data_IF_461016904318
#
_entry.id   IF_461016904318
#
_cell.length_a   1.000
_cell.length_b   1.000
_cell.length_c   1.000
_cell.angle_alpha   90.00
_cell.angle_beta   90.00
_cell.angle_gamma   90.00
#
_symmetry.space_group_name_H-M   'P 1'
#
loop_
_entity.id
_entity.type
_entity.pdbx_description
1 polymer ?
#
# COMPACT_ATOMS: atom_id res chain seq x y z
N UNK A 1 12.28 -10.44 -29.46
CA UNK A 1 10.76 -10.58 -29.69
C UNK A 1 10.32 -10.45 -27.96
N UNK A 2 9.95 -9.25 -27.71
CA UNK A 2 9.59 -9.23 -26.11
C UNK A 2 8.29 -9.76 -26.13
N UNK A 3 7.93 -10.31 -24.75
CA UNK A 3 7.02 -11.12 -24.19
C UNK A 3 6.02 -10.10 -23.94
N UNK A 4 4.70 -10.31 -24.81
CA UNK A 4 3.57 -9.36 -24.71
C UNK A 4 3.53 -9.23 -22.79
N UNK A 5 2.80 -8.02 -22.50
CA UNK A 5 2.25 -7.42 -21.47
C UNK A 5 1.57 -8.86 -20.69
N UNK A 6 0.25 -8.91 -21.40
CA UNK A 6 -0.56 -10.33 -20.84
C UNK A 6 0.06 -12.04 -20.57
N UNK A 7 1.31 -11.85 -21.78
CA UNK A 7 2.01 -13.16 -21.32
C UNK A 7 2.76 -13.30 -20.08
N UNK A 8 3.12 -11.70 -19.58
CA UNK A 8 4.07 -11.33 -18.34
C UNK A 8 3.04 -11.56 -17.19
N UNK A 9 2.07 -11.39 -17.55
CA UNK A 9 0.88 -11.90 -16.17
C UNK A 9 0.31 -12.73 -15.87
N UNK A 10 -0.17 -13.39 -16.96
CA UNK A 10 -0.04 -15.33 -17.17
C UNK A 10 1.21 -15.92 -16.11
N UNK A 11 2.18 -15.34 -16.83
CA UNK A 11 3.47 -15.60 -16.22
C UNK A 11 3.76 -15.53 -14.46
N UNK A 12 3.41 -14.51 -14.32
CA UNK A 12 3.49 -14.30 -12.66
C UNK A 12 2.20 -15.58 -12.27
N UNK A 13 1.19 -14.96 -12.56
CA UNK A 13 0.09 -15.97 -12.12
C UNK A 13 0.44 -17.15 -11.70
N UNK A 14 1.07 -17.99 -13.03
CA UNK A 14 1.63 -19.22 -12.79
C UNK A 14 2.36 -19.41 -11.62
N UNK A 15 3.68 -18.85 -11.76
CA UNK A 15 5.02 -18.50 -10.82
C UNK A 15 4.24 -18.52 -9.85
N UNK A 16 3.24 -17.69 -9.42
CA UNK A 16 2.27 -17.62 -7.74
C UNK A 16 2.13 -18.66 -7.44
N UNK A 17 1.35 -19.52 -8.46
CA UNK A 17 0.43 -21.01 -8.41
C UNK A 17 1.59 -22.25 -8.03
N UNK A 18 2.69 -22.28 -8.95
CA UNK A 18 3.63 -23.08 -8.29
C UNK A 18 4.20 -22.59 -7.09
N UNK A 19 4.69 -21.34 -6.49
CA UNK A 19 5.20 -20.96 -5.58
C UNK A 19 4.09 -21.23 -3.75
N UNK A 20 2.64 -21.41 -4.58
CA UNK A 20 1.85 -21.88 -3.37
C UNK A 20 1.62 -23.59 -2.99
N UNK A 21 2.03 -23.93 -4.63
CA UNK A 21 2.42 -25.60 -4.48
C UNK A 21 4.11 -26.10 -3.81
N UNK A 22 4.63 -25.29 -3.64
CA UNK A 22 6.05 -25.57 -3.41
C UNK A 22 6.12 -25.27 -1.75
N UNK A 23 5.79 -24.27 -1.38
CA UNK A 23 5.65 -24.12 -0.04
C UNK A 23 4.95 -24.78 0.39
N UNK A 24 3.54 -25.62 0.07
CA UNK A 24 2.60 -26.43 0.40
C UNK A 24 3.37 -27.77 0.50
N UNK A 25 4.44 -28.39 -0.17
CA UNK A 25 5.43 -29.46 -0.33
C UNK A 25 6.47 -29.18 0.75
N UNK A 26 6.68 -28.01 1.30
CA UNK A 26 7.87 -27.41 2.15
C UNK A 26 9.29 -27.77 1.27
N UNK A 27 9.49 -27.70 -0.16
CA UNK A 27 10.66 -28.01 -1.03
C UNK A 27 11.06 -26.14 -0.64
N UNK A 28 12.30 -26.51 -0.08
CA UNK A 28 12.84 -25.11 -0.14
C UNK A 28 13.79 -24.58 -1.43
N UNK A 29 14.28 -25.96 -2.37
CA UNK A 29 14.89 -25.46 -3.44
C UNK A 29 13.84 -24.81 -4.10
N UNK A 30 12.92 -25.55 -4.37
CA UNK A 30 11.97 -25.12 -4.91
C UNK A 30 11.54 -23.89 -5.18
N UNK A 31 11.69 -23.28 -3.92
CA UNK A 31 10.67 -22.18 -3.14
C UNK A 31 11.72 -21.04 -3.55
N UNK A 32 12.60 -21.48 -3.43
CA UNK A 32 13.97 -20.65 -3.97
C UNK A 32 14.02 -20.17 -5.43
N UNK A 33 13.71 -21.08 -6.24
CA UNK A 33 13.73 -20.74 -7.41
C UNK A 33 13.10 -20.33 -8.05
N UNK A 34 11.92 -20.52 -7.85
CA UNK A 34 10.32 -19.54 -8.51
C UNK A 34 10.44 -18.52 -7.36
N UNK A 35 11.27 -17.97 -6.38
CA UNK A 35 11.20 -16.85 -6.31
C UNK A 35 12.03 -15.81 -7.12
N UNK A 36 13.31 -16.50 -7.52
CA UNK A 36 14.26 -15.82 -8.70
C UNK A 36 13.31 -15.64 -9.83
N UNK A 37 12.90 -16.31 -10.38
CA UNK A 37 11.61 -16.38 -11.70
C UNK A 37 10.63 -15.21 -11.66
N UNK A 38 9.92 -15.10 -9.63
CA UNK A 38 8.86 -14.48 -9.86
C UNK A 38 9.10 -12.83 -10.01
N UNK A 39 10.96 -12.90 -9.37
CA UNK A 39 11.49 -10.88 -9.23
C UNK A 39 11.59 -10.71 -10.62
N UNK A 40 12.18 -11.57 -11.58
CA UNK A 40 12.47 -11.51 -12.53
C UNK A 40 11.53 -11.43 -13.69
N UNK A 41 10.17 -11.88 -13.12
CA UNK A 41 9.18 -11.88 -14.41
C UNK A 41 8.64 -10.74 -13.96
N UNK A 42 8.60 -10.03 -13.00
CA UNK A 42 8.00 -8.68 -12.10
C UNK A 42 8.57 -7.19 -12.80
N UNK A 43 10.31 -7.57 -12.94
CA UNK A 43 11.06 -6.86 -13.41
C UNK A 43 10.89 -6.27 -15.24
N UNK A 44 10.38 -7.89 -15.62
CA UNK A 44 10.42 -7.23 -17.26
C UNK A 44 8.93 -6.91 -17.54
N UNK A 45 7.75 -7.21 -16.51
CA UNK A 45 6.65 -6.25 -16.96
C UNK A 45 7.05 -4.73 -16.33
N UNK A 46 7.51 -4.12 -15.56
CA UNK A 46 7.76 -2.77 -15.32
C UNK A 46 8.78 -2.55 -16.48
N UNK A 47 9.60 -2.90 -16.93
CA UNK A 47 10.15 -2.67 -17.94
C UNK A 47 9.16 -2.42 -19.50
N UNK A 48 8.38 -3.43 -19.43
CA UNK A 48 7.17 -3.72 -20.91
C UNK A 48 6.02 -2.52 -19.93
N UNK A 49 6.05 -2.34 -18.82
CA UNK A 49 4.84 -0.76 -18.78
C UNK A 49 5.89 0.33 -18.98
N UNK A 50 6.79 0.18 -18.69
CA UNK A 50 7.70 1.78 -19.30
C UNK A 50 7.97 1.67 -20.55
N UNK A 51 7.69 0.54 -21.56
CA UNK A 51 8.03 0.72 -22.93
C UNK A 51 6.71 1.16 -23.26
N UNK A 52 5.43 0.52 -23.07
CA UNK A 52 3.95 1.04 -23.45
C UNK A 52 4.02 2.33 -23.06
N UNK A 53 4.10 2.84 -22.24
CA UNK A 53 4.05 4.07 -21.66
C UNK A 53 4.69 5.18 -22.45
N UNK A 54 5.08 5.11 -23.92
CA UNK A 54 4.76 6.21 -25.10
C UNK A 54 3.53 7.33 -25.05
N UNK A 55 3.90 8.44 -25.16
CA UNK A 55 2.61 9.28 -25.44
C UNK A 55 1.64 9.27 -25.60
N UNK A 56 0.65 9.26 -25.39
CA UNK A 56 -0.69 9.02 -25.88
C UNK A 56 -1.55 7.65 -25.99
N UNK A 57 -2.62 7.71 -25.25
CA UNK A 57 -4.11 6.95 -25.60
C UNK A 57 -3.77 5.37 -25.36
N UNK A 58 -4.72 5.16 -24.00
CA UNK A 58 -6.11 5.15 -23.65
C UNK A 58 -7.04 4.04 -24.17
N UNK A 59 -7.20 2.84 -24.04
CA UNK A 59 -9.28 2.20 -24.15
C UNK A 59 -9.08 0.55 -23.38
N UNK A 60 -10.06 1.27 -22.71
CA UNK A 60 -10.86 0.72 -22.23
C UNK A 60 -11.09 -1.07 -22.16
N UNK A 61 -11.63 -1.63 -21.06
CA UNK A 61 -11.54 -2.84 -20.67
C UNK A 61 -12.76 -3.68 -21.03
N UNK A 62 -13.30 -4.12 -21.60
CA UNK A 62 -14.96 -5.09 -21.54
C UNK A 62 -14.88 -6.28 -20.49
N UNK A 63 -15.96 -5.94 -19.70
CA UNK A 63 -15.49 -7.98 -19.07
C UNK A 63 -16.75 -8.59 -19.60
N UNK A 64 -16.69 -9.74 -19.90
CA UNK A 64 -17.70 -10.95 -19.76
C UNK A 64 -18.45 -11.79 -18.31
N UNK A 65 -19.54 -12.06 -18.37
CA UNK A 65 -20.14 -12.88 -17.52
C UNK A 65 -20.45 -13.84 -16.76
N UNK A 66 -19.98 -14.38 -15.63
CA UNK A 66 -19.65 -15.63 -14.86
C UNK A 66 -21.10 -16.41 -14.76
N UNK A 67 -20.67 -18.20 -14.69
CA UNK A 67 -22.00 -18.86 -14.97
C UNK A 67 -21.94 -19.49 -13.41
N UNK A 68 -23.24 -19.47 -13.05
CA UNK A 68 -23.95 -20.52 -11.40
C UNK A 68 -23.11 -21.94 -11.66
N UNK A 69 -22.84 -22.69 -10.71
CA UNK A 69 -23.66 -24.25 -10.75
C UNK A 69 -23.77 -24.39 -9.13
N UNK A 70 -24.64 -25.24 -8.64
CA UNK A 70 -24.98 -25.93 -7.12
C UNK A 70 -24.36 -27.05 -6.73
N UNK A 71 -24.16 -27.00 -5.72
CA UNK A 71 -24.66 -27.90 -4.69
C UNK A 71 -23.93 -29.62 -4.88
N UNK A 72 -22.82 -30.23 -4.39
CA UNK A 72 -23.07 -31.52 -3.35
C UNK A 72 -22.75 -31.57 -1.70
N UNK A 73 -22.88 -32.30 -0.83
CA UNK A 73 -23.12 -32.00 0.75
C UNK A 73 -21.81 -32.86 0.69
N UNK A 74 -21.21 -32.53 2.24
CA UNK A 74 -20.04 -32.89 2.94
C UNK A 74 -19.73 -32.25 3.95
N UNK A 75 -20.35 -32.71 5.27
CA UNK A 75 -19.82 -31.83 6.86
C UNK A 75 -18.90 -32.78 7.25
N UNK A 76 -17.83 -32.01 8.17
CA UNK A 76 -18.24 -31.15 9.76
C UNK A 76 -17.57 -30.06 9.64
N UNK A 77 -17.84 -29.58 10.78
CA UNK A 77 -17.52 -28.69 11.59
C UNK A 77 -17.40 -27.26 11.86
N UNK A 78 -18.53 -26.73 12.50
CA UNK A 78 -19.43 -25.35 12.14
C UNK A 78 -17.96 -24.09 12.42
N UNK A 79 -17.37 -23.92 11.11
CA UNK A 79 -17.22 -22.66 10.74
C UNK A 79 -18.41 -21.72 10.57
N UNK A 80 -18.59 -20.72 11.62
CA UNK A 80 -19.35 -19.14 11.54
C UNK A 80 -19.70 -19.04 9.93
N UNK A 81 -20.86 -19.71 9.24
CA UNK A 81 -20.63 -18.26 7.90
C UNK A 81 -20.69 -17.14 8.72
N UNK A 82 -19.72 -16.77 7.32
CA UNK A 82 -19.84 -15.22 7.51
C UNK A 82 -21.31 -14.63 7.13
N UNK A 83 -22.01 -14.28 8.06
CA UNK A 83 -23.29 -13.44 7.59
C UNK A 83 -22.87 -12.62 6.54
N UNK A 84 -24.27 -11.95 5.32
CA UNK A 84 -23.58 -11.07 4.56
C UNK A 84 -23.37 -9.65 4.93
N UNK A 85 -21.89 -9.56 4.99
CA UNK A 85 -21.54 -9.23 6.19
C UNK A 85 -20.09 -8.00 5.35
N UNK A 86 -20.30 -6.81 6.15
CA UNK A 86 -19.24 -5.62 5.91
C UNK A 86 -17.96 -6.10 5.23
N UNK A 87 -17.21 -5.25 4.58
CA UNK A 87 -15.75 -5.09 4.16
C UNK A 87 -14.97 -5.93 5.50
N UNK A 88 -14.08 -6.49 4.97
CA UNK A 88 -13.49 -6.66 6.48
C UNK A 88 -12.44 -5.26 6.21
N UNK A 89 -11.93 -5.08 7.31
CA UNK A 89 -10.94 -4.22 8.17
C UNK A 89 -10.11 -3.90 7.41
N UNK A 90 -9.34 -5.06 7.21
CA UNK A 90 -8.03 -5.27 5.93
C UNK A 90 -8.49 -4.42 4.55
N UNK A 91 -9.16 -4.95 4.04
CA UNK A 91 -9.94 -4.04 2.81
C UNK A 91 -10.01 -3.11 3.12
N UNK A 92 -10.91 -2.72 3.89
CA UNK A 92 -10.95 -1.16 4.41
C UNK A 92 -9.78 -0.06 4.59
N UNK A 93 -8.86 -0.70 5.09
CA UNK A 93 -7.26 -0.13 5.24
C UNK A 93 -6.75 -0.20 3.24
N UNK A 94 -6.68 -1.35 2.55
CA UNK A 94 -6.30 -1.68 1.61
C UNK A 94 -6.69 -0.29 0.99
N UNK A 95 -7.95 0.29 0.59
CA UNK A 95 -8.72 0.63 0.05
C UNK A 95 -8.46 2.67 -0.06
N UNK A 96 -8.46 2.43 1.69
CA UNK A 96 -7.66 4.29 2.13
C UNK A 96 -6.50 4.00 1.67
N UNK A 97 -5.44 3.09 1.80
CA UNK A 97 -3.68 3.57 1.81
C UNK A 97 -3.62 3.52 0.12
N UNK A 98 -4.66 3.28 -0.71
CA UNK A 98 -4.67 2.67 -2.05
C UNK A 98 -4.85 4.29 -3.03
N UNK A 99 -6.42 4.77 -2.22
CA UNK A 99 -6.15 6.14 -2.97
C UNK A 99 -5.20 7.30 -2.25
N UNK A 100 -4.75 7.23 -1.13
CA UNK A 100 -4.10 8.07 -0.25
C UNK A 100 -2.64 7.47 -1.11
N UNK A 101 -2.26 7.38 -1.42
CA UNK A 101 -1.13 6.41 -2.28
C UNK A 101 0.51 6.68 -1.78
N UNK A 102 0.27 7.25 -0.45
CA UNK A 102 1.49 6.78 0.34
C UNK A 102 1.61 6.64 1.72
N UNK A 103 2.06 6.23 2.68
CA UNK A 103 2.18 5.67 4.02
C UNK A 103 1.01 6.78 4.85
N UNK A 104 0.20 6.15 5.74
CA UNK A 104 -0.61 7.23 6.40
C UNK A 104 -0.89 6.65 7.73
N UNK A 105 -1.20 7.95 8.35
CA UNK A 105 -1.82 7.59 10.09
C UNK A 105 -3.14 6.76 10.13
N UNK A 106 -3.67 5.80 11.27
CA UNK A 106 -4.97 5.06 11.65
C UNK A 106 -6.12 6.00 11.32
N UNK A 107 -5.76 7.62 11.86
CA UNK A 107 -6.81 8.83 11.87
C UNK A 107 -7.14 8.97 10.20
N UNK A 108 -5.99 9.37 9.38
CA UNK A 108 -6.13 9.61 8.31
C UNK A 108 -6.85 8.70 7.52
N UNK A 109 -6.53 7.15 7.75
CA UNK A 109 -7.06 6.33 7.24
C UNK A 109 -8.74 6.23 7.19
N UNK A 110 -9.01 6.16 8.36
CA UNK A 110 -10.25 5.98 8.83
C UNK A 110 -11.05 7.52 8.60
N UNK A 111 -10.31 8.85 8.29
CA UNK A 111 -11.22 10.05 7.73
C UNK A 111 -11.23 9.88 6.40
N UNK A 112 -10.38 9.04 5.67
CA UNK A 112 -10.22 8.98 4.44
C UNK A 112 -11.39 8.09 4.02
N UNK A 113 -11.47 6.74 4.13
CA UNK A 113 -12.34 5.81 4.42
C UNK A 113 -14.25 6.27 4.56
N UNK A 114 -14.13 7.01 6.00
CA UNK A 114 -15.46 7.39 6.14
C UNK A 114 -16.37 8.81 5.19
N UNK A 115 -15.00 9.04 4.15
CA UNK A 115 -14.88 10.14 3.29
C UNK A 115 -15.45 9.79 2.27
N UNK A 116 -14.93 8.33 1.72
CA UNK A 116 -15.57 7.92 0.06
C UNK A 116 -16.44 6.56 0.31
N UNK A 117 -16.38 6.46 1.18
CA UNK A 117 -16.74 4.64 1.39
C UNK A 117 -18.01 4.67 2.35
N UNK A 118 -19.33 4.11 2.14
CA UNK A 118 -20.44 3.92 2.74
C UNK A 118 -20.38 3.41 4.23
N UNK A 119 -19.10 2.19 4.35
CA UNK A 119 -19.25 2.20 5.74
C UNK A 119 -18.85 2.99 6.56
N UNK A 120 -18.46 2.57 7.98
CA UNK A 120 -17.75 3.64 8.96
C UNK A 120 -16.41 2.83 9.52
N UNK A 121 -15.27 3.06 9.16
CA UNK A 121 -13.88 2.46 9.70
C UNK A 121 -13.88 2.48 11.25
N UNK A 122 -13.92 1.56 12.36
CA UNK A 122 -13.85 1.57 13.50
C UNK A 122 -12.32 1.63 13.92
N UNK A 123 -11.66 2.93 14.18
CA UNK A 123 -10.34 3.27 14.41
C UNK A 123 -10.05 2.18 15.34
N UNK A 124 -10.76 1.98 16.35
CA UNK A 124 -10.03 0.83 17.21
C UNK A 124 -9.76 -0.45 17.03
N UNK A 125 -10.12 -0.59 15.72
CA UNK A 125 -9.56 -2.46 15.16
C UNK A 125 -8.63 -2.03 14.82
N UNK A 126 -7.95 -0.94 14.08
CA UNK A 126 -6.29 -0.26 13.37
C UNK A 126 -5.20 -0.83 14.37
N UNK A 127 -5.25 -0.82 15.69
CA UNK A 127 -4.84 -1.15 17.11
C UNK A 127 -4.12 -2.44 16.61
N UNK A 128 -4.70 -3.41 16.49
CA UNK A 128 -4.04 -4.87 16.40
C UNK A 128 -3.50 -5.45 14.74
N UNK A 129 -4.07 -4.81 14.25
CA UNK A 129 -4.09 -5.02 12.59
C UNK A 129 -2.60 -5.76 12.21
N UNK A 130 -1.72 -3.95 12.40
CA UNK A 130 -0.48 -4.47 12.04
C UNK A 130 0.45 -5.99 12.81
N UNK A 131 0.13 -6.43 13.95
CA UNK A 131 0.26 -7.48 14.76
C UNK A 131 -0.24 -8.60 14.33
N UNK A 132 -1.50 -8.38 13.68
CA UNK A 132 -2.25 -9.93 12.81
C UNK A 132 -1.61 -9.97 11.62
N UNK A 133 -1.62 -9.18 10.96
CA UNK A 133 -0.96 -8.72 9.47
C UNK A 133 0.78 -9.87 9.88
N UNK A 134 1.14 -9.09 10.83
CA UNK A 134 3.06 -9.77 11.13
C UNK A 134 2.58 -10.97 11.47
N UNK A 135 2.07 -11.45 12.08
CA UNK A 135 1.57 -12.85 12.93
C UNK A 135 1.03 -13.70 11.52
N UNK A 136 0.32 -13.44 10.67
CA UNK A 136 -0.11 -14.06 9.32
C UNK A 136 1.08 -14.17 7.99
N UNK A 137 1.43 -12.92 8.30
CA UNK A 137 3.03 -13.47 7.23
C UNK A 137 4.00 -14.12 7.46
N UNK A 138 4.46 -14.16 9.05
CA UNK A 138 5.01 -15.13 9.47
C UNK A 138 4.91 -16.73 9.26
N UNK A 139 3.64 -16.91 9.65
CA UNK A 139 3.33 -18.25 9.61
C UNK A 139 2.74 -19.00 8.01
N UNK A 140 2.39 -18.08 6.81
CA UNK A 140 2.26 -18.26 6.09
C UNK A 140 2.73 -17.68 4.45
N UNK A 141 3.64 -16.51 5.03
CA UNK A 141 4.55 -16.00 3.74
C UNK A 141 3.48 -15.19 2.95
N UNK A 142 4.19 -15.72 1.61
CA UNK A 142 3.31 -14.75 0.91
C UNK A 142 1.95 -15.26 0.44
N UNK A 143 1.21 -16.15 1.09
CA UNK A 143 0.12 -16.54 0.86
C UNK A 143 -0.82 -15.22 0.51
N UNK A 144 -1.16 -14.17 1.12
CA UNK A 144 -2.02 -13.07 0.49
C UNK A 144 -1.66 -12.23 -0.73
N UNK A 145 -2.79 -11.89 -1.32
CA UNK A 145 -1.94 -10.87 -2.28
C UNK A 145 -1.19 -9.85 -1.65
N UNK A 146 -2.20 -9.29 -0.62
CA UNK A 146 -1.47 -8.30 0.09
C UNK A 146 -1.30 -8.01 1.88
N UNK A 147 -0.33 -7.83 1.83
CA UNK A 147 -0.24 -7.54 3.63
C UNK A 147 -0.15 -5.73 4.21
N UNK A 148 -0.89 -5.09 4.99
CA UNK A 148 -1.00 -4.43 5.56
C UNK A 148 0.50 -4.12 6.79
N UNK A 149 1.27 -3.23 6.64
CA UNK A 149 2.77 -3.31 6.88
C UNK A 149 2.74 -1.64 7.68
N UNK A 150 3.82 -2.17 8.04
CA UNK A 150 4.47 -0.88 8.74
C UNK A 150 5.61 0.10 7.43
N UNK A 151 5.89 1.54 7.61
CA UNK A 151 6.41 2.52 6.82
C UNK A 151 7.34 1.69 8.28
N UNK A 152 8.71 2.44 7.49
CA UNK A 152 10.40 2.56 8.39
C UNK A 152 10.82 3.23 8.37
N UNK A 153 11.11 3.81 9.32
CA UNK A 153 12.24 4.79 9.49
C UNK A 153 13.60 4.78 8.78
N UNK A 154 13.89 5.73 8.37
CA UNK A 154 14.82 5.76 7.16
C UNK A 154 16.73 5.12 7.79
N UNK A 155 16.45 5.87 8.95
CA UNK A 155 18.19 5.87 9.96
C UNK A 155 18.00 4.30 10.57
N UNK A 156 17.15 3.72 10.86
CA UNK A 156 16.95 2.62 12.07
C UNK A 156 16.19 1.31 11.14
N UNK A 157 15.70 1.83 10.29
CA UNK A 157 14.63 0.29 9.70
C UNK A 157 13.75 -0.12 10.68
N UNK A 158 13.45 0.56 11.65
CA UNK A 158 12.34 0.08 12.48
C UNK A 158 11.10 0.95 12.04
N UNK A 159 10.21 0.03 12.51
CA UNK A 159 8.86 0.86 12.31
C UNK A 159 8.46 2.04 12.47
N UNK A 160 8.02 2.78 11.98
CA UNK A 160 7.60 4.25 11.91
C UNK A 160 6.68 4.48 13.00
N UNK A 161 6.50 5.48 13.91
CA UNK A 161 5.92 5.27 14.68
C UNK A 161 4.07 5.63 14.14
N UNK A 162 3.28 4.62 14.22
CA UNK A 162 1.69 4.99 13.95
C UNK A 162 1.27 4.97 12.79
N UNK A 163 2.91 4.41 11.54
CA UNK A 163 2.29 4.51 9.96
C UNK A 163 2.12 3.35 9.62
N UNK A 164 1.06 3.28 8.69
CA UNK A 164 0.65 2.00 7.92
C UNK A 164 0.89 1.72 6.59
N UNK A 165 0.95 0.86 5.63
CA UNK A 165 1.52 0.88 4.23
C UNK A 165 1.37 -0.22 3.61
N UNK A 166 1.27 -0.56 2.71
CA UNK A 166 0.93 -1.45 1.48
C UNK A 166 1.96 -2.53 1.24
N UNK A 167 2.49 -3.99 1.48
CA UNK A 167 3.10 -4.64 1.00
C UNK A 167 3.55 -5.06 -0.65
N UNK A 168 2.99 -4.25 -1.07
CA UNK A 168 2.71 -3.87 -2.18
C UNK A 168 3.53 -2.48 -2.93
N UNK A 169 3.69 -2.04 -2.28
CA UNK A 169 4.35 -0.89 -2.65
C UNK A 169 6.01 -1.16 -2.27
N UNK A 170 6.89 -0.50 -3.19
CA UNK A 170 8.43 -0.31 -3.54
C UNK A 170 8.41 -0.14 -1.56
N UNK A 171 9.98 -1.21 -1.35
CA UNK A 171 10.61 -0.69 0.10
C UNK A 171 10.69 1.05 0.35
N UNK A 172 11.49 1.53 -0.57
CA UNK A 172 11.50 2.84 -0.62
C UNK A 172 10.17 3.77 -0.51
N UNK A 173 9.03 3.62 -1.30
CA UNK A 173 7.89 3.90 -1.17
C UNK A 173 7.49 4.36 0.21
N UNK A 174 7.72 3.02 1.10
CA UNK A 174 7.60 2.66 2.64
C UNK A 174 8.14 3.40 3.48
N UNK A 175 9.69 3.72 3.60
CA UNK A 175 10.39 4.94 3.91
C UNK A 175 10.22 5.99 4.24
N UNK A 176 10.09 6.02 5.60
CA UNK A 176 9.59 8.04 6.17
C UNK A 176 11.57 7.99 6.08
N UNK A 177 11.69 9.07 4.85
CA UNK A 177 12.71 10.11 5.66
C UNK A 177 12.21 11.47 6.75
N UNK A 178 13.16 12.17 6.47
CA UNK A 178 12.80 13.92 7.20
C UNK A 178 11.88 14.70 6.12
N UNK A 179 11.98 14.86 5.00
CA UNK A 179 11.20 15.18 4.07
C UNK A 179 10.09 14.54 3.74
N UNK A 180 10.07 12.62 3.91
CA UNK A 180 8.71 12.21 3.88
C UNK A 180 7.51 12.27 4.33
N UNK A 181 7.35 13.30 5.50
CA UNK A 181 6.30 13.30 6.21
C UNK A 181 5.22 14.75 5.34
N UNK A 182 6.15 15.48 4.55
CA UNK A 182 5.67 16.27 3.83
C UNK A 182 5.07 16.03 2.62
N UNK A 183 6.49 15.19 1.60
CA UNK A 183 5.74 14.31 0.54
C UNK A 183 4.74 13.60 0.50
N UNK A 184 4.46 12.63 1.62
CA UNK A 184 3.76 11.92 1.65
C UNK A 184 2.26 12.88 1.94
N UNK A 185 2.06 13.44 2.52
CA UNK A 185 1.15 14.58 2.93
C UNK A 185 0.88 15.26 1.47
N UNK A 186 1.37 15.77 0.69
CA UNK A 186 1.18 16.13 -0.70
C UNK A 186 0.68 14.73 -2.33
N UNK A 187 1.04 13.29 -1.39
CA UNK A 187 0.82 12.87 -2.35
C UNK A 187 -0.87 12.37 -1.54
N UNK A 188 -1.08 12.37 -0.43
CA UNK A 188 -2.19 12.55 0.12
C UNK A 188 -3.17 13.21 -0.32
N UNK A 189 -3.22 14.88 -0.58
CA UNK A 189 -3.91 15.27 -1.11
C UNK A 189 -3.79 15.64 -3.06
N UNK A 190 -2.90 14.97 -3.42
CA UNK A 190 -3.13 14.87 -4.82
C UNK A 190 -4.18 13.61 -4.99
N UNK A 191 -4.19 11.99 -3.76
CA UNK A 191 -4.93 11.14 -4.26
C UNK A 191 -6.55 11.43 -3.73
N UNK A 192 -6.53 12.38 -2.49
CA UNK A 192 -7.90 12.82 -2.46
C UNK A 192 -8.63 13.59 -3.34
N UNK A 193 -7.71 14.48 -4.33
CA UNK A 193 -8.42 15.42 -5.24
C UNK A 193 -8.88 14.49 -6.38
N UNK A 194 -7.79 14.23 -6.75
CA UNK A 194 -7.86 13.36 -8.13
C UNK A 194 -9.42 12.30 -7.89
N UNK A 195 -9.32 11.05 -6.30
CA UNK A 195 -10.70 10.74 -6.31
C UNK A 195 -12.26 11.67 -6.57
N UNK A 196 -12.27 12.87 -5.97
CA UNK A 196 -12.99 13.91 -6.19
C UNK A 196 -13.54 14.42 -7.47
N UNK A 197 -12.14 14.69 -8.58
CA UNK A 197 -12.02 14.79 -9.94
C UNK A 197 -12.73 13.25 -10.81
N UNK A 198 -12.65 12.21 -10.48
CA UNK A 198 -13.12 10.40 -10.62
C UNK A 198 -14.37 10.73 -10.67
N UNK A 199 -15.17 10.76 -9.26
CA UNK A 199 -16.96 11.25 -8.92
C UNK A 199 -17.17 11.94 -9.80
N UNK A 200 -16.12 13.66 -9.58
CA UNK A 200 -17.61 14.60 -10.59
C UNK A 200 -17.72 14.12 -11.78
N UNK A 201 -16.26 13.47 -12.55
CA UNK A 201 -16.34 13.40 -14.07
C UNK A 201 -17.42 12.15 -14.06
N UNK A 202 -17.10 11.05 -13.31
CA UNK A 202 -18.32 9.95 -13.26
C UNK A 202 -20.06 10.54 -13.43
N UNK A 203 -19.79 11.51 -13.01
CA UNK A 203 -21.34 12.13 -12.65
C UNK A 203 -22.17 12.06 -11.15
N UNK A 204 -21.31 11.41 -10.65
CA UNK A 204 -21.47 11.26 -8.94
C UNK A 204 -21.07 12.76 -8.11
N UNK A 205 -22.25 13.25 -7.27
CA UNK A 205 -21.21 14.09 -6.63
C UNK A 205 -20.84 13.70 -5.50
N UNK A 206 -19.26 14.20 -5.06
CA UNK A 206 -18.53 13.75 -4.05
C UNK A 206 -18.98 14.24 -2.34
N UNK A 207 -19.21 13.33 -1.50
CA UNK A 207 -19.44 13.84 -0.48
C UNK A 207 -18.80 15.09 0.20
N UNK A 208 -19.68 15.69 1.59
CA UNK A 208 -19.29 16.89 2.26
C UNK A 208 -18.22 16.31 2.92
N UNK A 209 -17.73 15.27 3.30
CA UNK A 209 -16.58 14.67 4.10
C UNK A 209 -15.39 14.48 3.30
N UNK A 210 -15.33 13.84 1.94
CA UNK A 210 -14.05 14.34 0.95
C UNK A 210 -13.67 15.81 0.51
N UNK A 211 -14.72 16.76 0.13
CA UNK A 211 -14.77 17.92 0.14
C UNK A 211 -13.74 18.94 1.44
N UNK A 212 -14.43 18.61 2.80
CA UNK A 212 -13.63 18.80 3.60
C UNK A 212 -12.47 18.34 4.32
N UNK A 213 -12.01 16.75 3.86
CA UNK A 213 -11.06 16.48 3.91
C UNK A 213 -10.26 17.40 2.60
N UNK A 214 -10.49 17.63 1.02
CA UNK A 214 -9.62 18.17 0.95
C UNK A 214 -9.24 19.94 0.91
N UNK A 215 -10.18 20.05 1.98
CA UNK A 215 -9.84 21.62 2.26
C UNK A 215 -9.12 21.38 3.41
N UNK A 216 -8.73 20.94 4.39
CA UNK A 216 -7.49 20.64 4.92
C UNK A 216 -6.49 20.63 4.64
N UNK A 217 -6.10 19.91 3.43
CA UNK A 217 -5.04 19.73 2.54
C UNK A 217 -4.65 20.85 1.77
N UNK A 218 -5.50 21.44 1.68
CA UNK A 218 -5.63 22.77 0.63
C UNK A 218 -5.49 24.11 0.93
N UNK A 219 -5.55 23.83 2.63
CA UNK A 219 -5.38 24.72 3.58
C UNK A 219 -4.26 24.83 3.92
N UNK A 220 -3.19 23.92 3.72
CA UNK A 220 -1.50 23.73 4.17
C UNK A 220 -0.90 23.90 3.12
N UNK A 221 -1.04 24.04 1.50
CA UNK A 221 -0.68 23.84 0.44
C UNK A 221 -0.40 25.20 -0.61
N UNK A 222 0.73 25.59 -0.04
CA UNK A 222 0.76 27.52 -0.86
C UNK A 222 0.28 27.32 -2.23
N UNK A 223 -0.83 28.08 -2.70
CA UNK A 223 -1.81 28.33 -4.08
C UNK A 223 -2.31 27.28 -4.01
N UNK A 224 -2.86 26.11 -3.49
CA UNK A 224 -4.13 25.25 -3.24
C UNK A 224 -5.27 25.24 -3.33
N UNK A 225 -5.80 26.94 -2.81
CA UNK A 225 -7.18 27.44 -2.32
C UNK A 225 -6.72 29.11 -2.39
N UNK A 226 -8.03 29.23 -3.16
CA UNK A 226 -8.53 30.57 -3.27
C UNK A 226 -9.20 31.04 -2.63
N UNK A 227 -8.85 32.09 -1.57
CA UNK A 227 -9.58 32.58 -0.16
C UNK A 227 -11.22 33.06 -0.67
N UNK A 228 -11.42 33.17 -1.55
CA UNK A 228 -12.87 33.92 -2.17
C UNK A 228 -13.89 32.71 -2.96
N UNK A 229 -13.28 31.39 -2.96
CA UNK A 229 -13.84 30.40 -3.23
C UNK A 229 -14.77 29.68 -1.96
N UNK A 230 -15.60 28.80 -2.25
CA UNK A 230 -16.65 28.64 -1.48
C UNK A 230 -15.95 27.23 -0.78
N UNK A 231 -15.09 26.29 -2.01
CA UNK A 231 -14.87 24.97 -2.32
C UNK A 231 -13.48 24.52 -2.83
N UNK A 232 -12.26 24.31 -2.42
CA UNK A 232 -11.54 24.24 -3.15
C UNK A 232 -11.52 23.47 -4.33
N UNK A 233 -10.75 24.32 -5.57
CA UNK A 233 -10.39 23.35 -6.64
C UNK A 233 -9.72 22.03 -6.62
N UNK A 234 -10.51 21.14 -7.14
CA UNK A 234 -9.30 20.26 -7.52
C UNK A 234 -8.27 19.72 -7.88
N UNK A 235 -8.24 20.47 -9.38
CA UNK A 235 -7.58 20.68 -10.39
C UNK A 235 -6.12 21.54 -9.89
N UNK A 236 -6.39 22.19 -8.92
CA UNK A 236 -6.03 23.35 -8.37
C UNK A 236 -5.21 22.91 -7.61
N UNK A 237 -5.42 21.93 -6.51
CA UNK A 237 -4.96 21.65 -5.38
C UNK A 237 -3.40 20.32 -5.83
N UNK A 238 -4.10 20.05 -7.23
CA UNK A 238 -3.19 18.85 -7.84
C UNK A 238 -1.44 19.39 -8.45
N UNK A 239 -2.62 20.48 -9.01
CA UNK A 239 -0.98 21.36 -9.34
C UNK A 239 -0.75 21.63 -8.14
N UNK A 240 -0.77 22.65 -7.38
CA UNK A 240 -0.42 23.17 -6.16
C UNK A 240 0.47 22.28 -5.56
N UNK A 241 0.06 21.01 -5.52
CA UNK A 241 0.84 20.33 -4.52
C UNK A 241 2.25 19.48 -5.20
N UNK A 242 2.16 19.24 -6.78
CA UNK A 242 3.01 19.05 -7.38
C UNK A 242 4.24 19.84 -7.68
N UNK A 243 3.75 20.72 -7.75
CA UNK A 243 4.92 22.18 -7.99
C UNK A 243 5.93 22.07 -6.37
N UNK A 244 4.57 22.36 -5.04
CA UNK A 244 5.56 22.37 -4.21
C UNK A 244 6.46 20.89 -4.09
N UNK A 245 5.75 19.43 -4.46
CA UNK A 245 6.67 18.33 -4.58
C UNK A 245 7.92 18.67 -5.21
N UNK A 246 7.82 18.90 -6.51
CA UNK A 246 9.39 19.15 -7.46
C UNK A 246 10.49 19.78 -6.49
N UNK A 247 9.87 20.54 -5.25
CA UNK A 247 11.00 21.29 -5.18
C UNK A 247 12.12 20.21 -3.98
N UNK A 248 11.42 19.46 -3.97
CA UNK A 248 12.03 18.51 -2.69
C UNK A 248 12.07 16.92 -2.80
N UNK A 249 11.64 16.49 -4.19
CA UNK A 249 11.17 15.24 -4.33
C UNK A 249 12.47 14.69 -4.67
N UNK A 250 13.50 15.52 -5.49
CA UNK A 250 14.60 14.48 -5.46
C UNK A 250 15.70 14.03 -4.22
N UNK A 251 15.76 15.18 -3.20
CA UNK A 251 15.78 14.74 -2.07
C UNK A 251 15.60 13.67 -1.23
N UNK A 252 14.23 13.68 -1.01
CA UNK A 252 13.44 12.55 -0.31
C UNK A 252 13.32 11.21 -1.14
N UNK A 253 13.58 11.61 -2.50
CA UNK A 253 14.02 9.65 -3.31
C UNK A 253 15.37 9.42 -2.93
N UNK A 254 16.19 10.10 -3.52
CA UNK A 254 17.68 9.53 -3.10
C UNK A 254 17.86 9.05 -1.47
N UNK A 255 17.07 10.13 -0.28
CA UNK A 255 17.18 9.10 0.69
C UNK A 255 16.53 8.22 0.91
N UNK A 256 14.92 8.08 0.97
CA UNK A 256 14.45 6.59 0.96
C UNK A 256 14.90 5.61 -0.15
N UNK A 257 15.69 6.14 -1.48
CA UNK A 257 16.16 4.96 -2.11
C UNK A 257 17.41 4.28 -1.38
N UNK A 258 18.39 5.41 -0.64
CA UNK A 258 19.47 4.83 0.04
C UNK A 258 19.13 4.18 0.95
N UNK A 259 18.15 4.49 1.87
CA UNK A 259 17.69 3.32 2.75
C UNK A 259 17.43 2.15 2.76
N UNK A 260 16.19 2.37 0.99
CA UNK A 260 15.57 0.95 0.34
C UNK A 260 16.65 -0.28 0.47
N UNK A 261 17.99 0.50 -0.42
CA UNK A 261 18.90 -0.60 -0.28
C UNK A 261 19.77 -0.79 0.91
N UNK A 262 19.54 -0.61 1.77
CA UNK A 262 19.80 -0.69 3.21
C UNK A 262 19.03 -1.76 4.15
N UNK A 263 17.56 -1.77 3.33
CA UNK A 263 16.64 -2.35 3.90
C UNK A 263 16.76 -3.71 3.26
N UNK A 264 16.82 -3.87 2.03
CA UNK A 264 16.97 -4.99 1.12
C UNK A 264 18.47 -6.02 1.68
N UNK A 265 19.33 -5.29 1.83
CA UNK A 265 20.70 -5.75 2.33
C UNK A 265 20.67 -6.39 3.66
N UNK A 266 20.04 -6.07 4.45
CA UNK A 266 20.14 -6.25 5.80
C UNK A 266 19.17 -7.22 6.56
N UNK A 267 17.69 -6.37 6.09
CA UNK A 267 16.67 -7.12 6.68
C UNK A 267 16.37 -8.58 5.74
N UNK A 268 15.82 -9.33 6.86
CA UNK A 268 14.75 -10.66 6.05
C UNK A 268 12.98 -10.15 5.62
N UNK A 269 13.08 -10.96 4.79
CA UNK A 269 11.52 -10.34 4.17
C UNK A 269 10.44 -9.95 5.34
N UNK A 270 10.54 -10.20 6.96
CA UNK A 270 9.21 -10.12 7.51
C UNK A 270 9.91 -8.45 8.27
N UNK A 271 11.19 -8.74 8.63
CA UNK A 271 11.78 -7.49 8.73
C UNK A 271 11.34 -6.23 7.72
N UNK A 272 11.39 -6.61 5.92
CA UNK A 272 11.39 -5.87 5.29
C UNK A 272 9.79 -4.82 5.55
N UNK A 273 8.67 -5.87 5.81
CA UNK A 273 7.62 -5.66 6.23
C UNK A 273 7.08 -5.01 7.33
N UNK A 274 7.99 -4.79 8.57
CA UNK A 274 7.35 -5.23 9.96
C UNK A 274 8.28 -4.56 10.63
N UNK A 275 9.42 -4.10 10.44
CA UNK A 275 11.02 -3.58 10.56
C UNK A 275 11.45 -4.20 11.58
N UNK A 276 12.91 -4.00 11.90
CA UNK A 276 13.72 -4.73 12.89
C UNK A 276 13.03 -4.20 14.20
N UNK A 277 13.82 -5.19 14.78
CA UNK A 277 13.45 -4.88 16.27
C UNK A 277 13.98 -3.66 16.76
N UNK A 278 13.75 -2.69 17.91
CA UNK A 278 14.10 -1.50 17.71
C UNK A 278 14.89 -2.31 18.81
N UNK A 279 16.11 -1.64 19.22
CA UNK A 279 17.30 -2.12 19.92
C UNK A 279 16.99 -1.30 21.05
N UNK A 280 16.06 -2.27 21.92
CA UNK A 280 15.87 -2.43 23.02
C UNK A 280 16.78 -3.35 23.87
N UNK A 281 17.75 -2.85 24.69
CA UNK A 281 18.73 -4.13 25.29
C UNK A 281 20.33 -4.41 25.39
N UNK A 282 21.01 -3.34 23.84
CA UNK A 282 22.67 -3.20 24.09
C UNK A 282 23.26 -2.91 25.40
N UNK A 283 22.50 -1.79 26.01
CA UNK A 283 22.68 -1.56 27.49
C UNK A 283 22.35 -2.06 28.39
N UNK A 284 21.65 -2.67 28.91
CA UNK A 284 20.75 -3.53 29.65
C UNK A 284 21.90 -4.89 30.28
N UNK A 285 22.45 -5.43 29.11
CA UNK A 285 23.23 -6.82 29.33
C UNK A 285 24.91 -5.85 29.62
N UNK A 286 24.94 -4.62 29.33
CA UNK A 286 26.23 -4.10 29.90
C UNK A 286 26.01 -3.29 31.28
N UNK A 287 25.38 -4.04 31.78
CA UNK A 287 24.84 -3.47 33.17
C UNK A 287 24.17 -4.47 34.47
N UNK A 288 24.34 -5.56 33.90
CA UNK A 288 24.05 -6.82 34.55
C UNK A 288 25.21 -7.82 35.28
N UNK A 289 26.20 -7.64 34.83
CA UNK A 289 27.85 -7.95 35.12
C UNK A 289 28.16 -7.49 36.48
N UNK A 290 28.22 -6.22 37.10
CA UNK A 290 28.37 -6.01 38.00
C UNK A 290 27.36 -6.03 39.03
N UNK A 291 27.66 -7.39 39.99
CA UNK A 291 27.14 -7.89 41.21
C UNK A 291 27.39 -9.02 41.65
#
# INVERSE_FOLDING_TARGET
>A
MSASLEELEQRLSHLRTELRGAVRARDKAETTRIRRALREAEAAWEHALESEAGPDGETLLTEPPAPQASATAGAPRRKERPTHGSIPIREQVHQALTLLGAPASPKLISSTYDAFFSEPLVATKLASLRRDEERSFTAQGYARPYYICAALTHDRLVPARGLLALSTWPVERRIIGPLSPRADFLTHAVGTAEQIQRLTTAGHPAPDAAWRLLRRFALTIPGAHDAAAPEPDPARVIAAAHAEAAVHQQEDDQQRQAAAQRARTQLTDVQQLFGAAPMRDALRDASGTLS
#
